data_IF_754827228355
#
_entry.id   IF_754827228355
#
_cell.length_a   1.000
_cell.length_b   1.000
_cell.length_c   1.000
_cell.angle_alpha   90.00
_cell.angle_beta   90.00
_cell.angle_gamma   90.00
#
_symmetry.space_group_name_H-M   'P 1'
#
loop_
_entity.id
_entity.type
_entity.pdbx_description
1 polymer ?
#
# COMPACT_ATOMS: atom_id res chain seq x y z
N UNK A 1 -17.59 7.95 2.01
CA UNK A 1 -18.15 6.76 3.08
C UNK A 1 -17.45 5.15 2.45
N UNK A 2 -17.04 5.31 1.17
CA UNK A 2 -16.74 3.95 0.28
C UNK A 2 -15.46 3.78 1.50
N UNK A 3 -14.49 4.20 1.59
CA UNK A 3 -12.74 4.48 1.99
C UNK A 3 -13.17 3.55 3.02
N UNK A 4 -13.89 4.19 4.13
CA UNK A 4 -14.24 3.47 5.47
C UNK A 4 -15.16 2.43 5.50
N UNK A 5 -15.67 1.94 4.70
CA UNK A 5 -16.54 0.47 4.14
C UNK A 5 -15.14 -0.69 3.61
N UNK A 6 -14.47 0.30 3.20
CA UNK A 6 -13.16 -0.92 2.24
C UNK A 6 -12.45 -0.77 3.86
N UNK A 7 -12.01 -0.14 4.54
CA UNK A 7 -11.07 -0.59 5.57
C UNK A 7 -11.74 -1.44 6.40
N UNK A 8 -13.02 -1.35 6.62
CA UNK A 8 -14.09 -2.40 7.59
C UNK A 8 -13.55 -3.74 7.08
N UNK A 9 -14.24 -4.01 5.84
CA UNK A 9 -13.99 -4.86 5.17
C UNK A 9 -12.45 -5.94 5.12
N UNK A 10 -11.52 -4.74 4.59
CA UNK A 10 -10.58 -5.55 5.32
C UNK A 10 -9.91 -6.13 6.85
N UNK A 11 -10.20 -5.21 7.33
CA UNK A 11 -10.50 -5.68 8.66
C UNK A 11 -11.00 -6.79 9.19
N UNK A 12 -12.05 -7.08 8.52
CA UNK A 12 -13.19 -8.01 8.61
C UNK A 12 -12.63 -9.22 7.92
N UNK A 13 -12.04 -9.50 6.80
CA UNK A 13 -10.99 -10.07 6.51
C UNK A 13 -9.76 -11.03 6.44
N UNK A 14 -9.42 -10.05 7.54
CA UNK A 14 -8.16 -10.51 8.47
C UNK A 14 -8.80 -11.61 9.63
N UNK A 15 -10.10 -11.35 9.78
CA UNK A 15 -10.45 -12.25 11.26
C UNK A 15 -11.18 -13.74 10.32
N UNK A 16 -11.99 -13.39 9.43
CA UNK A 16 -12.09 -14.60 8.36
C UNK A 16 -10.95 -15.42 7.94
N UNK A 17 -10.21 -15.12 7.24
CA UNK A 17 -8.80 -15.80 7.49
C UNK A 17 -8.07 -16.74 8.26
N UNK A 18 -8.62 -16.52 9.52
CA UNK A 18 -8.06 -17.23 11.05
C UNK A 18 -7.27 -16.24 11.51
N UNK A 19 -7.09 -15.25 11.64
CA UNK A 19 -6.50 -14.10 12.57
C UNK A 19 -7.68 -13.12 13.00
N UNK A 20 -7.19 -12.16 13.74
CA UNK A 20 -7.53 -11.34 14.65
C UNK A 20 -7.89 -10.03 13.36
N UNK A 21 -9.23 -9.54 13.93
CA UNK A 21 -9.62 -8.21 13.18
C UNK A 21 -8.89 -6.87 13.20
N UNK A 22 -7.95 -6.92 12.10
CA UNK A 22 -7.58 -5.30 12.32
C UNK A 22 -8.07 -4.37 12.19
N UNK A 23 -7.87 -3.36 12.79
CA UNK A 23 -8.30 -2.06 13.14
C UNK A 23 -7.71 -1.63 12.28
N UNK A 24 -8.89 -0.05 11.88
CA UNK A 24 -8.39 0.81 10.80
C UNK A 24 -7.24 1.55 10.90
N UNK A 25 -6.55 1.65 11.95
CA UNK A 25 -5.63 2.87 12.20
C UNK A 25 -4.35 1.73 11.80
N UNK A 26 -4.60 0.62 11.80
CA UNK A 26 -3.24 -0.41 11.52
C UNK A 26 -3.31 -0.91 10.13
N UNK A 27 -4.61 -0.86 9.51
CA UNK A 27 -4.38 -0.91 8.16
C UNK A 27 -3.49 0.29 7.62
N UNK A 28 -4.27 1.41 7.81
CA UNK A 28 -3.29 2.75 7.22
C UNK A 28 -1.53 2.32 7.67
N UNK A 29 -1.65 2.81 8.85
CA UNK A 29 -0.24 2.56 9.29
C UNK A 29 0.74 1.11 8.49
N UNK A 30 0.21 0.35 7.92
CA UNK A 30 0.46 -0.70 7.73
C UNK A 30 0.85 -0.36 5.64
N UNK A 31 -0.27 0.21 5.32
CA UNK A 31 -0.10 1.00 4.13
C UNK A 31 1.27 2.10 3.67
N UNK A 32 1.23 3.22 4.87
CA UNK A 32 2.48 3.83 4.78
C UNK A 32 3.68 3.45 5.39
N UNK A 33 3.88 2.75 5.73
CA UNK A 33 5.20 1.78 6.10
C UNK A 33 5.74 0.97 4.86
N UNK A 34 4.48 0.67 4.00
CA UNK A 34 5.05 0.10 2.77
C UNK A 34 5.36 1.30 1.59
N UNK A 35 4.45 2.30 1.67
CA UNK A 35 5.24 3.46 1.14
C UNK A 35 6.57 4.28 1.36
N UNK A 36 6.71 4.68 2.68
CA UNK A 36 8.08 4.48 3.26
C UNK A 36 9.05 3.42 2.71
N UNK A 37 9.03 2.19 2.84
CA UNK A 37 9.90 1.06 2.39
C UNK A 37 9.79 1.65 0.91
N UNK A 38 9.19 1.91 -0.18
CA UNK A 38 9.13 2.18 -1.23
C UNK A 38 9.60 2.95 -1.93
N UNK A 39 10.38 4.30 -0.96
CA UNK A 39 11.38 5.26 -1.06
C UNK A 39 10.48 6.10 -2.11
N UNK A 40 9.00 6.30 -1.67
CA UNK A 40 8.30 7.11 -2.34
C UNK A 40 8.50 8.87 -2.38
N UNK A 41 9.13 9.26 -3.11
CA UNK A 41 9.14 10.86 -3.31
C UNK A 41 7.92 11.53 -2.85
N UNK A 42 7.47 11.99 -2.16
CA UNK A 42 6.50 13.26 -1.97
C UNK A 42 6.63 14.82 -1.74
N UNK A 43 7.75 15.06 -2.51
CA UNK A 43 8.31 16.43 -2.53
C UNK A 43 7.30 17.04 -3.48
N UNK A 44 6.75 18.10 -2.63
CA UNK A 44 6.19 18.66 -3.81
C UNK A 44 4.30 18.07 -4.28
N UNK A 45 3.94 17.13 -3.34
CA UNK A 45 2.44 17.18 -3.63
C UNK A 45 2.10 17.61 -3.01
N UNK A 46 0.71 18.06 -3.46
CA UNK A 46 -0.32 18.85 -3.30
C UNK A 46 -1.38 18.41 -3.22
N UNK A 47 -2.03 17.30 -3.86
CA UNK A 47 -3.22 16.82 -4.40
C UNK A 47 -3.20 15.58 -3.72
N UNK A 48 -4.55 14.65 -3.73
CA UNK A 48 -4.28 13.57 -3.60
C UNK A 48 -4.20 12.18 -4.33
N UNK A 49 -4.71 12.89 -5.99
CA UNK A 49 -4.47 12.30 -7.19
C UNK A 49 -2.71 12.53 -7.59
N UNK A 50 -2.24 13.47 -7.41
CA UNK A 50 -0.76 13.15 -7.16
C UNK A 50 0.49 12.50 -6.62
N UNK A 51 -0.36 12.71 -5.22
CA UNK A 51 0.29 11.38 -4.33
C UNK A 51 -0.27 9.44 -5.19
N UNK A 52 -1.28 9.39 -5.54
CA UNK A 52 -1.49 8.14 -6.12
C UNK A 52 -1.04 8.30 -7.36
N UNK A 53 -0.59 8.88 -8.14
CA UNK A 53 0.25 8.67 -9.39
C UNK A 53 1.76 8.54 -8.96
N UNK A 54 2.33 9.03 -7.92
CA UNK A 54 3.46 8.76 -7.38
C UNK A 54 3.82 7.60 -6.63
N UNK A 55 2.46 6.81 -6.01
CA UNK A 55 2.56 5.63 -5.69
C UNK A 55 2.51 4.47 -7.29
N UNK A 56 1.71 4.88 -7.58
CA UNK A 56 1.72 3.58 -9.37
C UNK A 56 3.12 3.97 -9.71
N UNK A 57 3.82 5.03 -10.47
CA UNK A 57 4.89 5.01 -10.66
C UNK A 57 6.13 3.77 -9.70
N UNK A 58 6.00 4.45 -8.46
CA UNK A 58 6.71 3.25 -7.80
C UNK A 58 6.61 2.14 -8.21
N UNK A 59 5.19 1.81 -7.64
CA UNK A 59 4.90 0.46 -8.01
C UNK A 59 5.49 -0.71 -9.42
N UNK A 60 5.14 0.66 -10.56
CA UNK A 60 5.56 -0.19 -11.36
C UNK A 60 7.35 -0.63 -11.61
N UNK A 61 8.25 0.66 -10.98
CA UNK A 61 9.39 0.37 -11.04
C UNK A 61 9.94 -0.93 -9.72
N UNK A 62 9.12 -0.86 -8.71
CA UNK A 62 9.29 -2.04 -8.14
C UNK A 62 8.86 -3.48 -8.41
N UNK A 63 8.12 -3.77 -9.82
CA UNK A 63 7.91 -4.66 -10.26
C UNK A 63 8.65 -4.89 -11.09
N UNK A 64 9.17 -4.17 -12.20
CA UNK A 64 10.82 -4.29 -12.79
C UNK A 64 12.12 -4.63 -12.19
N UNK A 65 12.24 -4.33 -10.68
CA UNK A 65 13.20 -4.47 -9.94
C UNK A 65 13.29 -6.02 -9.46
N UNK A 66 11.80 -6.36 -9.36
CA UNK A 66 11.26 -7.62 -9.05
C UNK A 66 11.64 -8.82 -9.88
N UNK A 67 11.60 -8.36 -11.27
CA UNK A 67 11.55 -9.56 -12.52
C UNK A 67 13.31 -9.51 -13.23
N UNK A 68 13.83 -8.34 -12.87
CA UNK A 68 15.42 -8.52 -13.09
C UNK A 68 16.06 -9.23 -12.11
N UNK A 69 15.83 -9.24 -10.60
CA UNK A 69 16.39 -9.78 -9.48
C UNK A 69 15.92 -11.40 -9.50
N UNK A 70 14.67 -11.66 -10.08
CA UNK A 70 14.18 -13.17 -10.65
C UNK A 70 14.61 -14.35 -11.42
N UNK A 71 15.55 -13.52 -12.40
CA UNK A 71 16.38 -14.03 -13.70
C UNK A 71 17.82 -14.73 -13.40
N UNK A 72 18.26 -14.41 -12.16
CA UNK A 72 19.42 -14.89 -11.87
C UNK A 72 19.89 -16.11 -10.77
N UNK A 73 18.84 -17.04 -10.62
CA UNK A 73 18.66 -18.27 -10.16
C UNK A 73 18.10 -19.53 -10.87
#
# INVERSE_FOLDING_TARGET
MELVKYLEWVGLEARRSGGLRLPKASIVRALVNVLMRMEVDVSGVTTQEELEERIWGAMGKVRAWAWVRGRGR
#
